data_IF_354507264800
#
_entry.id   IF_354507264800
#
_cell.length_a   1.000
_cell.length_b   1.000
_cell.length_c   1.000
_cell.angle_alpha   90.00
_cell.angle_beta   90.00
_cell.angle_gamma   90.00
#
_symmetry.space_group_name_H-M   'P 1'
#
loop_
_entity.id
_entity.type
_entity.pdbx_description
1 polymer ?
#
# COMPACT_ATOMS: atom_id res chain seq x y z
N UNK A 1 13.61 -17.44 -2.78
CA UNK A 1 11.87 -17.77 -2.34
C UNK A 1 11.26 -16.38 -2.45
N UNK A 2 9.48 -16.32 -2.30
CA UNK A 2 9.08 -15.22 -2.51
C UNK A 2 8.42 -14.99 -1.25
N UNK A 3 8.23 -14.39 -0.50
CA UNK A 3 7.70 -14.08 1.11
C UNK A 3 6.66 -13.21 1.08
N UNK A 4 5.37 -13.86 1.85
CA UNK A 4 4.04 -13.39 2.05
C UNK A 4 4.02 -12.77 3.33
N UNK A 5 3.99 -11.24 3.00
CA UNK A 5 3.72 -10.48 4.14
C UNK A 5 2.17 -9.74 4.58
N UNK A 6 1.73 -9.48 5.17
CA UNK A 6 0.28 -8.43 6.01
C UNK A 6 0.62 -8.02 7.29
N UNK A 7 0.16 -6.80 6.93
CA UNK A 7 0.25 -5.58 8.29
C UNK A 7 -1.18 -5.18 7.96
N UNK A 8 -1.49 -4.02 9.07
CA UNK A 8 -2.65 -3.26 9.44
C UNK A 8 -2.51 -2.03 9.02
N UNK A 9 -3.21 -1.23 8.66
CA UNK A 9 -3.30 0.52 9.09
C UNK A 9 -4.46 0.65 9.81
N UNK A 10 -4.77 1.91 9.85
CA UNK A 10 -6.07 2.61 10.48
C UNK A 10 -6.42 3.73 9.22
N UNK A 11 -7.83 3.65 8.95
CA UNK A 11 -8.01 4.88 7.91
C UNK A 11 -8.48 6.15 9.15
N UNK A 12 -8.66 6.98 8.39
CA UNK A 12 -9.28 8.01 8.92
C UNK A 12 -10.95 8.08 8.74
N UNK A 13 -11.87 7.84 9.68
CA UNK A 13 -13.37 7.82 9.74
C UNK A 13 -13.41 8.81 8.71
N UNK A 14 -14.88 8.67 8.01
CA UNK A 14 -15.09 9.33 6.63
C UNK A 14 -14.49 9.36 5.32
N UNK A 15 -13.02 8.72 5.63
CA UNK A 15 -12.14 8.81 4.09
C UNK A 15 -12.30 7.28 3.33
N UNK A 16 -13.26 6.82 3.73
CA UNK A 16 -13.66 5.44 2.53
C UNK A 16 -13.07 5.57 1.32
N UNK A 17 -14.14 6.60 0.92
CA UNK A 17 -14.50 6.77 -0.67
C UNK A 17 -13.30 7.98 -1.29
N UNK A 18 -12.45 8.21 -0.96
CA UNK A 18 -11.11 9.51 -0.85
C UNK A 18 -10.27 8.22 -0.96
N UNK A 19 -10.03 7.25 -0.02
CA UNK A 19 -8.98 5.83 -0.30
C UNK A 19 -9.28 5.32 -1.60
N UNK A 20 -10.61 4.77 -1.39
CA UNK A 20 -10.89 4.27 -3.07
C UNK A 20 -10.51 4.99 -4.07
N UNK A 21 -10.70 5.88 -4.23
CA UNK A 21 -10.47 6.96 -5.52
C UNK A 21 -9.14 7.27 -5.51
N UNK A 22 -8.30 7.63 -4.48
CA UNK A 22 -7.00 7.50 -4.75
C UNK A 22 -6.66 5.73 -5.14
N UNK A 23 -6.63 5.03 -4.96
CA UNK A 23 -5.89 3.75 -4.92
C UNK A 23 -6.50 3.57 -6.17
N UNK A 24 -7.54 3.64 -6.86
CA UNK A 24 -8.00 3.27 -8.18
C UNK A 24 -7.19 4.53 -9.13
N UNK A 25 -6.77 6.03 -8.64
CA UNK A 25 -6.09 6.36 -9.72
C UNK A 25 -4.46 6.72 -8.94
N UNK A 26 -4.19 5.50 -8.74
CA UNK A 26 -2.55 5.36 -8.14
C UNK A 26 -1.53 5.43 -9.45
N UNK A 27 -0.78 6.65 -9.15
CA UNK A 27 0.23 7.05 -9.80
C UNK A 27 0.81 6.17 -10.58
N UNK A 28 1.18 5.72 -11.74
CA UNK A 28 2.20 4.90 -12.70
C UNK A 28 3.77 4.87 -12.03
N UNK A 29 4.41 6.22 -11.84
CA UNK A 29 5.45 5.73 -11.28
C UNK A 29 5.39 5.26 -9.83
N UNK A 30 4.87 5.11 -9.08
CA UNK A 30 4.52 4.40 -7.46
C UNK A 30 4.21 2.98 -8.02
N UNK A 31 3.46 2.73 -8.77
CA UNK A 31 3.19 1.31 -9.12
C UNK A 31 3.94 0.86 -9.68
N UNK A 32 5.02 1.48 -10.40
CA UNK A 32 6.46 1.09 -10.92
C UNK A 32 7.21 0.75 -9.67
N UNK A 33 7.61 1.49 -9.18
CA UNK A 33 8.69 1.78 -7.41
C UNK A 33 8.13 0.54 -6.74
N UNK A 34 6.37 -0.41 -6.97
CA UNK A 34 6.43 -1.01 -5.78
C UNK A 34 6.77 -2.34 -6.93
N UNK A 35 6.52 -2.45 -8.10
CA UNK A 35 7.22 -3.74 -8.65
C UNK A 35 8.61 -3.71 -8.37
N UNK A 36 9.55 -2.26 -9.23
CA UNK A 36 10.80 -3.09 -8.86
C UNK A 36 11.44 -2.91 -7.35
N UNK A 37 10.68 -2.97 -6.57
CA UNK A 37 11.33 -3.68 -5.29
C UNK A 37 10.45 -4.65 -4.87
N UNK A 38 10.18 -5.44 -5.68
CA UNK A 38 10.00 -6.86 -5.77
C UNK A 38 8.60 -7.11 -5.57
N UNK A 39 7.30 -6.19 -5.39
CA UNK A 39 6.64 -6.50 -3.97
C UNK A 39 5.44 -6.50 -5.86
N UNK A 40 4.40 -7.48 -5.60
CA UNK A 40 3.41 -8.35 -6.53
C UNK A 40 2.22 -8.81 -5.70
N UNK A 41 1.21 -9.07 -6.20
CA UNK A 41 -0.13 -9.65 -5.25
C UNK A 41 -0.68 -8.45 -4.33
N UNK A 42 -0.15 -7.18 -4.19
CA UNK A 42 -0.71 -6.15 -3.39
C UNK A 42 -1.99 -6.00 -3.20
N UNK A 43 -2.63 -5.95 -2.40
CA UNK A 43 -4.01 -5.84 -2.03
C UNK A 43 -4.20 -5.28 -0.90
N UNK A 44 -5.48 -4.33 -0.43
CA UNK A 44 -5.53 -4.07 0.74
C UNK A 44 -6.96 -3.75 0.86
N UNK A 45 -7.54 -4.30 2.00
CA UNK A 45 -9.37 -4.70 2.14
C UNK A 45 -9.09 -3.64 3.57
N UNK A 46 -10.76 -3.28 3.59
CA UNK A 46 -11.12 -1.91 4.64
C UNK A 46 -12.06 -3.18 4.95
N UNK A 47 -12.27 -2.91 6.80
CA UNK A 47 -12.97 -3.11 7.55
C UNK A 47 -13.96 -1.87 7.71
N UNK A 48 -14.97 -1.87 7.83
CA UNK A 48 -15.57 -0.95 8.08
C UNK A 48 -16.06 -0.80 9.23
N UNK A 49 -16.35 -1.43 10.44
CA UNK A 49 -16.67 -1.35 11.43
C UNK A 49 -15.59 -1.38 12.43
N UNK A 50 -13.89 -1.23 12.09
CA UNK A 50 -13.19 -1.13 12.54
C UNK A 50 -12.33 0.38 12.46
N UNK A 51 -12.40 0.79 10.94
CA UNK A 51 -12.16 1.52 9.68
C UNK A 51 -10.39 0.99 9.75
N UNK A 52 -10.28 -0.70 9.93
CA UNK A 52 -8.68 -1.15 9.95
C UNK A 52 -8.37 -1.52 8.42
N UNK A 53 -7.33 -1.25 7.76
CA UNK A 53 -7.02 -1.63 6.38
C UNK A 53 -6.26 -2.72 6.48
N UNK A 54 -6.51 -3.89 5.99
CA UNK A 54 -5.58 -4.93 6.28
C UNK A 54 -4.76 -5.18 4.98
N UNK A 55 -3.61 -5.46 4.64
CA UNK A 55 -2.63 -4.91 3.51
C UNK A 55 -2.16 -6.54 3.39
N UNK A 56 -2.18 -7.11 2.10
CA UNK A 56 -1.55 -8.35 1.68
C UNK A 56 -0.56 -8.33 0.27
N UNK A 57 0.94 -8.73 0.53
CA UNK A 57 1.84 -8.30 -0.35
C UNK A 57 2.66 -10.20 -0.39
N UNK A 58 3.06 -9.82 -1.61
CA UNK A 58 4.16 -11.20 -1.84
C UNK A 58 5.61 -10.28 -2.29
N UNK A 59 6.38 -10.50 -1.74
CA UNK A 59 7.76 -9.48 -1.90
C UNK A 59 8.57 -10.94 -2.69
N UNK A 60 9.50 -11.05 -3.39
CA UNK A 60 10.61 -10.96 -3.98
C UNK A 60 11.73 -10.70 -3.75
N UNK A 61 12.57 -10.52 -2.42
CA UNK A 61 13.43 -10.24 -1.88
C UNK A 61 13.66 -9.82 -0.76
N UNK A 62 14.12 -8.75 -0.37
CA UNK A 62 14.49 -8.10 1.32
C UNK A 62 13.56 -6.86 1.93
N UNK A 63 12.41 -7.17 2.46
CA UNK A 63 12.12 -5.74 2.62
C UNK A 63 10.31 -5.58 1.88
N UNK A 64 9.58 -5.25 2.36
CA UNK A 64 8.58 -5.03 1.79
C UNK A 64 7.97 -3.16 1.00
N UNK A 65 6.85 -3.46 0.78
CA UNK A 65 6.12 -1.63 0.62
C UNK A 65 6.48 -1.01 1.90
N UNK A 66 6.54 -1.13 3.16
CA UNK A 66 6.73 -0.29 4.27
C UNK A 66 8.38 0.10 3.91
N UNK A 67 8.72 -0.79 3.35
CA UNK A 67 10.27 -0.38 3.78
C UNK A 67 10.21 0.97 2.70
N UNK A 68 9.71 1.14 1.98
CA UNK A 68 9.90 2.35 0.71
C UNK A 68 9.17 3.41 1.62
N UNK A 69 9.05 3.68 2.38
CA UNK A 69 8.79 5.23 3.41
C UNK A 69 9.83 5.92 2.88
N UNK A 70 10.80 5.87 2.79
CA UNK A 70 12.31 6.65 2.52
C UNK A 70 11.97 7.07 1.33
N UNK A 71 11.32 6.68 0.56
CA UNK A 71 11.45 6.88 -0.90
C UNK A 71 10.38 8.08 -1.52
N UNK A 72 11.25 9.69 -1.90
CA UNK A 72 10.28 10.92 -2.46
C UNK A 72 8.90 10.60 -2.65
N UNK A 73 8.53 9.45 -3.58
CA UNK A 73 7.63 9.52 -4.32
C UNK A 73 6.44 8.75 -2.99
N UNK A 74 6.72 7.98 -2.23
CA UNK A 74 6.03 7.18 -1.33
C UNK A 74 6.07 8.73 -0.31
N UNK A 75 6.28 9.50 -0.24
CA UNK A 75 6.33 10.33 1.00
C UNK A 75 5.42 11.40 0.10
N UNK A 76 5.62 11.53 -1.16
CA UNK A 76 4.60 12.46 -1.81
C UNK A 76 2.79 12.21 -2.08
N UNK A 77 3.26 11.03 -2.23
CA UNK A 77 1.92 9.81 -2.13
C UNK A 77 1.26 9.99 -0.73
N UNK A 78 2.01 9.86 0.10
CA UNK A 78 1.56 9.82 1.83
C UNK A 78 0.83 11.19 1.83
N UNK A 79 1.78 12.47 1.33
CA UNK A 79 1.09 13.95 1.57
C UNK A 79 0.06 14.31 0.59
N UNK A 80 -0.59 13.84 -0.40
CA UNK A 80 -1.93 13.76 -1.02
C UNK A 80 -3.06 13.34 -0.22
#
# INVERSE_FOLDING_TARGET
MQTRLAFKMCLKPGHKEEYKRRHDEIWPELKRLIKDAGISDYSIFLDEETNLLFAFQKVKGEGGSQDLGQNEIVQKWWNY
#
